data_IF_822649038867
#
_entry.id   IF_822649038867
#
_cell.length_a   1.000
_cell.length_b   1.000
_cell.length_c   1.000
_cell.angle_alpha   90.00
_cell.angle_beta   90.00
_cell.angle_gamma   90.00
#
_symmetry.space_group_name_H-M   'P 1'
#
loop_
_entity.id
_entity.type
_entity.pdbx_description
1 polymer ?
#
# COMPACT_ATOMS: atom_id res chain seq x y z
N UNK A 1 11.58 56.13 33.98
CA UNK A 1 10.49 55.55 33.12
C UNK A 1 11.00 54.90 32.18
N UNK A 2 10.25 53.24 31.87
CA UNK A 2 10.19 52.59 30.74
C UNK A 2 11.52 51.90 30.72
N UNK A 3 12.25 50.96 30.86
CA UNK A 3 12.56 49.87 30.22
C UNK A 3 11.75 49.27 29.17
N UNK A 4 12.35 48.89 27.89
CA UNK A 4 11.19 48.41 26.63
C UNK A 4 11.89 48.22 26.26
N UNK A 5 13.02 47.08 25.63
CA UNK A 5 13.51 46.65 24.69
C UNK A 5 13.80 45.17 24.41
N UNK A 6 13.48 44.91 25.74
CA UNK A 6 13.97 43.21 26.21
C UNK A 6 12.48 42.25 26.27
N UNK A 7 12.57 41.83 25.09
CA UNK A 7 10.68 40.95 25.11
C UNK A 7 11.21 40.85 23.52
N UNK A 8 12.23 40.68 22.54
CA UNK A 8 12.50 39.70 21.38
C UNK A 8 12.83 38.47 21.32
N UNK A 9 13.55 38.37 23.18
CA UNK A 9 14.14 36.72 22.57
C UNK A 9 12.78 36.05 23.72
N UNK A 10 11.91 35.59 23.43
CA UNK A 10 10.88 34.61 23.35
C UNK A 10 11.88 32.99 23.27
N UNK A 11 11.94 32.25 23.74
CA UNK A 11 13.08 31.49 24.01
C UNK A 11 12.69 30.40 22.66
N UNK A 12 13.67 29.65 22.14
CA UNK A 12 13.70 28.51 21.07
C UNK A 12 12.43 27.36 21.83
N UNK A 13 11.27 27.38 21.62
CA UNK A 13 11.14 26.15 21.56
C UNK A 13 11.69 24.80 20.93
N UNK A 14 11.94 23.93 21.39
CA UNK A 14 12.87 22.88 21.09
C UNK A 14 12.12 22.46 19.72
N UNK A 15 12.64 22.53 18.23
CA UNK A 15 12.27 22.54 17.14
C UNK A 15 11.79 20.67 17.12
N UNK A 16 11.90 19.71 17.91
CA UNK A 16 11.23 18.73 18.03
C UNK A 16 10.25 18.40 18.61
N UNK A 17 10.03 19.07 19.66
CA UNK A 17 8.62 19.66 20.44
C UNK A 17 7.84 20.17 19.33
N UNK A 18 7.96 20.99 18.74
CA UNK A 18 7.05 21.75 17.54
C UNK A 18 6.71 21.15 16.42
N UNK A 19 7.77 20.23 15.93
CA UNK A 19 7.23 19.11 14.70
C UNK A 19 6.33 18.04 15.54
N UNK A 20 6.28 17.74 16.48
CA UNK A 20 5.50 16.65 16.97
C UNK A 20 4.08 17.48 17.06
N UNK A 21 4.45 18.59 18.14
CA UNK A 21 3.01 19.30 17.78
C UNK A 21 1.88 19.80 17.18
N UNK A 22 3.28 19.96 15.93
CA UNK A 22 2.72 20.46 14.44
C UNK A 22 1.72 18.54 13.61
N UNK A 23 2.79 17.71 13.93
CA UNK A 23 1.90 16.31 13.14
C UNK A 23 0.72 15.97 14.38
N UNK A 24 0.59 16.25 15.37
CA UNK A 24 -0.58 16.14 16.27
C UNK A 24 -1.63 16.68 15.67
N UNK A 25 -1.38 18.16 15.73
CA UNK A 25 -2.35 19.45 14.79
C UNK A 25 -2.96 18.41 13.13
N UNK A 26 -1.79 18.36 12.44
CA UNK A 26 -2.64 17.87 11.03
C UNK A 26 -3.42 16.82 11.22
N UNK A 27 -3.10 15.76 12.15
CA UNK A 27 -3.77 14.59 12.32
C UNK A 27 -5.03 14.78 12.89
N UNK A 28 -5.32 15.54 13.45
CA UNK A 28 -6.85 16.23 14.37
C UNK A 28 -7.12 16.52 12.80
N UNK A 29 -6.83 17.72 12.23
CA UNK A 29 -7.56 18.53 10.86
C UNK A 29 -7.62 17.25 9.98
N UNK A 30 -7.11 15.84 9.87
CA UNK A 30 -7.01 14.93 8.98
C UNK A 30 -8.57 14.85 9.52
N UNK A 31 -8.61 14.00 10.82
CA UNK A 31 -9.79 13.47 11.68
C UNK A 31 -11.28 14.33 11.24
N UNK A 32 -10.98 15.96 11.12
CA UNK A 32 -12.21 16.67 11.07
C UNK A 32 -12.34 16.45 9.27
N UNK A 33 -10.99 16.28 8.56
CA UNK A 33 -12.07 16.13 7.32
C UNK A 33 -12.48 15.03 6.97
N UNK A 34 -12.43 13.73 7.41
CA UNK A 34 -12.91 12.32 7.40
C UNK A 34 -14.29 12.14 7.54
N UNK A 35 -14.49 13.19 8.75
CA UNK A 35 -15.88 13.23 9.26
C UNK A 35 -16.72 14.00 8.29
N UNK A 36 -15.94 15.34 8.33
CA UNK A 36 -17.06 15.89 6.89
C UNK A 36 -16.96 15.13 5.74
N UNK A 37 -16.30 14.73 5.07
CA UNK A 37 -16.58 13.94 3.82
C UNK A 37 -17.64 12.57 4.17
N UNK A 38 -17.59 11.69 5.28
CA UNK A 38 -18.76 11.14 5.83
C UNK A 38 -20.08 12.07 5.50
N UNK A 39 -20.51 13.06 6.15
CA UNK A 39 -21.10 14.33 5.96
C UNK A 39 -21.71 14.43 4.73
N UNK A 40 -20.56 14.96 4.29
CA UNK A 40 -21.42 15.03 2.65
C UNK A 40 -21.58 13.64 1.75
N UNK A 41 -20.88 12.55 2.57
CA UNK A 41 -20.91 11.53 1.20
C UNK A 41 -23.19 10.73 1.48
N UNK A 42 -23.45 11.02 3.12
CA UNK A 42 -24.99 10.81 3.36
C UNK A 42 -25.40 11.85 3.10
N UNK A 43 -25.51 13.39 2.86
CA UNK A 43 -26.15 14.77 2.16
C UNK A 43 -25.73 13.87 0.64
N UNK A 44 -25.20 13.55 -0.36
CA UNK A 44 -24.80 13.09 -1.68
C UNK A 44 -25.99 11.71 -1.80
N UNK A 45 -26.53 10.57 -0.79
CA UNK A 45 -27.04 9.78 -1.04
C UNK A 45 -28.52 10.57 -0.55
N UNK A 46 -28.89 11.31 0.14
CA UNK A 46 -30.21 11.74 0.62
C UNK A 46 -30.50 12.55 -0.86
N UNK A 47 -29.97 13.81 -1.47
CA UNK A 47 -29.95 14.33 -2.41
C UNK A 47 -30.05 13.45 -4.02
N UNK A 48 -30.09 12.27 -3.95
CA UNK A 48 -29.98 11.28 -4.62
C UNK A 48 -31.22 10.76 -4.55
N UNK A 49 -32.01 10.26 -3.76
CA UNK A 49 -33.26 9.20 -2.88
C UNK A 49 -33.75 10.87 -3.38
N UNK A 50 -34.34 11.79 -3.35
CA UNK A 50 -34.90 13.33 -3.23
C UNK A 50 -35.02 13.42 -4.85
N UNK A 51 -33.93 13.24 -5.81
CA UNK A 51 -33.90 13.47 -7.06
C UNK A 51 -34.89 12.20 -7.70
N UNK A 52 -34.33 11.14 -7.38
CA UNK A 52 -35.16 9.49 -7.99
C UNK A 52 -36.64 9.75 -7.39
N UNK A 53 -37.04 9.81 -6.16
CA UNK A 53 -38.34 10.44 -5.81
C UNK A 53 -39.37 11.00 -6.38
N UNK A 54 -38.70 12.29 -7.10
CA UNK A 54 -39.61 13.11 -7.86
C UNK A 54 -38.96 13.21 -9.78
N UNK A 55 -38.75 12.53 -9.59
CA UNK A 55 -37.79 12.28 -11.09
C UNK A 55 -39.21 12.10 -12.31
N UNK A 56 -40.11 11.49 -11.96
CA UNK A 56 -41.05 11.55 -12.87
C UNK A 56 -42.48 12.53 -12.39
N UNK A 57 -42.33 12.92 -11.20
CA UNK A 57 -44.03 13.76 -10.60
C UNK A 57 -43.44 14.95 -10.69
N UNK A 58 -42.18 16.09 -10.17
CA UNK A 58 -41.79 16.73 -9.68
C UNK A 58 -40.63 17.09 -10.95
N UNK A 59 -40.32 17.52 -12.07
CA UNK A 59 -39.00 17.95 -12.49
C UNK A 59 -37.99 19.03 -12.12
N UNK A 60 -38.55 19.65 -11.62
CA UNK A 60 -38.20 21.03 -10.68
C UNK A 60 -37.23 20.60 -9.79
N UNK A 61 -37.83 19.97 -8.70
CA UNK A 61 -37.45 19.40 -7.55
C UNK A 61 -36.00 18.11 -7.49
N UNK A 62 -36.64 17.58 -8.98
CA UNK A 62 -35.59 16.21 -9.01
C UNK A 62 -34.47 17.31 -9.62
N UNK A 63 -34.45 18.31 -10.96
CA UNK A 63 -33.08 19.07 -11.34
C UNK A 63 -32.46 19.78 -10.14
N UNK A 64 -33.15 20.43 -9.24
CA UNK A 64 -32.52 21.19 -7.68
C UNK A 64 -31.92 20.49 -6.43
N UNK A 65 -32.07 18.77 -6.60
CA UNK A 65 -31.55 17.65 -6.04
C UNK A 65 -30.30 17.41 -6.36
N UNK A 66 -30.16 17.06 -7.89
CA UNK A 66 -29.12 16.53 -8.78
C UNK A 66 -27.94 18.22 -8.72
N UNK A 67 -28.34 19.74 -8.67
CA UNK A 67 -27.42 20.81 -8.46
C UNK A 67 -26.67 20.05 -6.84
N UNK A 68 -27.45 20.11 -6.21
CA UNK A 68 -27.27 19.71 -4.68
C UNK A 68 -26.07 18.81 -4.75
N UNK A 69 -26.38 17.88 -5.15
CA UNK A 69 -25.53 16.58 -5.28
C UNK A 69 -24.70 16.99 -5.71
N UNK A 70 -24.38 17.50 -7.01
CA UNK A 70 -23.46 17.31 -7.66
C UNK A 70 -22.21 19.04 -6.94
N UNK A 71 -23.18 19.82 -6.29
CA UNK A 71 -22.11 20.87 -5.22
C UNK A 71 -21.66 19.99 -4.38
N UNK A 72 -22.36 18.78 -3.94
CA UNK A 72 -21.90 17.92 -2.99
C UNK A 72 -20.66 17.27 -2.96
N UNK A 73 -20.72 16.69 -4.31
CA UNK A 73 -19.44 15.73 -5.01
C UNK A 73 -18.12 16.81 -5.21
N UNK A 74 -18.34 17.87 -5.44
CA UNK A 74 -17.17 18.74 -5.79
C UNK A 74 -16.59 19.49 -4.56
N UNK A 75 -17.41 19.61 -3.75
CA UNK A 75 -16.75 19.49 -2.27
C UNK A 75 -16.05 18.29 -1.87
N UNK A 76 -16.20 17.16 -2.05
CA UNK A 76 -15.78 15.77 -1.25
C UNK A 76 -15.05 15.54 -2.53
N UNK A 77 -14.68 15.85 -3.59
CA UNK A 77 -13.37 16.25 -4.31
C UNK A 77 -12.23 16.89 -4.18
N UNK A 78 -12.71 17.82 -3.49
CA UNK A 78 -12.00 18.97 -2.62
C UNK A 78 -11.14 18.37 -1.71
N UNK A 79 -12.05 18.04 -0.77
CA UNK A 79 -11.73 17.59 0.61
C UNK A 79 -10.33 16.42 0.27
N UNK A 80 -11.03 15.10 -0.69
CA UNK A 80 -9.67 14.64 -0.92
C UNK A 80 -8.27 14.69 -1.41
N UNK A 81 -8.43 15.48 -2.21
CA UNK A 81 -7.18 16.63 -2.32
C UNK A 81 -6.82 17.45 -0.99
N UNK A 82 -7.35 17.71 -0.36
CA UNK A 82 -6.78 18.08 0.95
C UNK A 82 -6.08 17.16 1.66
N UNK A 83 -6.86 15.91 2.13
CA UNK A 83 -6.70 14.92 2.94
C UNK A 83 -5.02 14.37 2.42
N UNK A 84 -5.10 14.32 0.86
CA UNK A 84 -3.67 13.54 0.08
C UNK A 84 -2.54 14.90 0.04
N UNK A 85 -2.95 15.92 0.37
CA UNK A 85 -1.70 17.08 0.78
C UNK A 85 -1.50 16.86 2.61
N UNK A 86 -2.38 17.34 3.07
CA UNK A 86 -2.07 15.96 4.66
C UNK A 86 -1.02 15.57 4.94
N UNK A 87 -1.65 14.43 4.50
CA UNK A 87 -0.85 13.03 4.76
C UNK A 87 0.49 13.07 4.14
N UNK A 88 0.22 13.82 2.97
CA UNK A 88 2.12 13.93 2.49
C UNK A 88 2.69 14.89 3.68
N UNK A 89 2.42 15.99 4.36
CA UNK A 89 2.94 16.74 5.14
C UNK A 89 3.14 15.99 6.15
N UNK A 90 2.20 15.22 6.80
CA UNK A 90 2.99 14.43 8.09
C UNK A 90 4.16 13.33 7.78
N UNK A 91 3.84 12.72 6.68
CA UNK A 91 4.96 11.80 5.74
C UNK A 91 6.38 12.44 5.84
N UNK A 92 6.07 14.02 5.44
CA UNK A 92 7.52 14.81 5.35
C UNK A 92 8.04 15.24 6.86
N UNK A 93 7.19 15.86 7.61
CA UNK A 93 7.84 15.92 8.98
C UNK A 93 8.08 15.06 9.55
N UNK A 94 7.67 13.62 9.26
CA UNK A 94 8.05 12.38 10.27
C UNK A 94 9.71 12.00 9.85
N UNK A 95 9.81 12.11 8.68
CA UNK A 95 11.32 11.49 7.74
C UNK A 95 11.96 12.88 8.34
N UNK A 96 11.79 14.35 8.34
CA UNK A 96 12.14 15.19 9.00
C UNK A 96 13.09 14.91 10.09
N UNK A 97 11.78 14.45 11.26
CA UNK A 97 11.93 14.48 12.44
C UNK A 97 13.02 13.20 12.62
N UNK A 98 12.95 11.92 12.21
CA UNK A 98 13.70 10.63 12.06
C UNK A 98 15.60 11.28 11.58
N UNK A 99 15.51 12.73 10.43
CA UNK A 99 16.73 12.30 9.85
C UNK A 99 17.74 13.15 10.70
N UNK A 100 17.04 14.39 11.50
CA UNK A 100 16.84 14.96 12.69
C UNK A 100 17.79 14.33 13.72
N UNK A 101 17.17 13.03 14.14
CA UNK A 101 17.80 11.85 15.21
C UNK A 101 19.11 11.57 14.64
N UNK A 102 19.09 10.65 13.39
CA UNK A 102 20.06 10.24 12.72
C UNK A 102 21.29 11.21 12.86
N UNK A 103 21.04 12.19 12.22
CA UNK A 103 21.87 13.70 13.08
C UNK A 103 22.55 13.65 13.83
N UNK A 104 21.78 13.37 14.62
CA UNK A 104 21.78 14.26 16.60
C UNK A 104 22.61 12.56 16.83
N UNK A 105 22.20 11.22 16.53
CA UNK A 105 23.37 10.40 16.72
C UNK A 105 24.40 10.10 16.03
N UNK A 106 24.63 10.86 14.83
CA UNK A 106 26.20 10.86 14.56
C UNK A 106 26.73 12.04 14.86
N UNK A 107 26.36 13.10 15.45
CA UNK A 107 27.21 14.20 15.90
C UNK A 107 27.57 13.81 17.45
N UNK A 108 26.78 12.67 17.90
CA UNK A 108 27.45 12.45 19.36
C UNK A 108 28.26 11.31 19.16
N UNK A 109 28.05 10.48 18.00
CA UNK A 109 29.14 9.52 17.54
C UNK A 109 31.20 10.07 17.55
N UNK A 110 30.36 11.44 16.44
CA UNK A 110 32.01 12.37 15.94
C UNK A 110 32.20 12.67 17.26
N UNK A 111 31.64 13.30 18.36
CA UNK A 111 32.33 13.67 19.33
C UNK A 111 32.80 13.17 19.97
N UNK A 112 32.17 11.66 20.26
CA UNK A 112 32.80 10.46 20.74
C UNK A 112 34.12 10.41 20.38
N UNK A 113 34.03 10.20 18.62
CA UNK A 113 35.14 9.96 17.91
C UNK A 113 36.46 11.03 18.03
N UNK A 114 35.92 11.81 18.42
CA UNK A 114 36.97 13.23 18.56
C UNK A 114 37.12 13.30 19.79
N UNK A 115 37.05 13.06 20.75
CA UNK A 115 37.36 12.56 21.76
C UNK A 115 38.38 11.35 22.22
N UNK A 116 38.18 10.35 21.99
CA UNK A 116 38.89 9.12 21.40
C UNK A 116 40.23 9.38 20.59
N UNK A 117 40.05 10.05 19.12
CA UNK A 117 41.17 10.61 18.81
C UNK A 117 42.03 11.63 19.07
N UNK A 118 41.47 12.48 19.47
CA UNK A 118 42.08 14.26 20.35
C UNK A 118 43.03 13.73 22.04
N UNK A 119 42.53 12.26 22.26
CA UNK A 119 43.29 11.66 23.58
C UNK A 119 44.67 10.72 22.67
N UNK A 120 44.69 10.77 21.66
CA UNK A 120 45.37 10.13 21.02
C UNK A 120 46.42 10.43 20.31
N UNK A 121 47.36 10.79 21.08
CA UNK A 121 48.91 11.48 20.70
C UNK A 121 49.06 10.92 19.28
N UNK A 122 49.53 11.92 18.14
CA UNK A 122 49.76 11.84 17.16
C UNK A 122 51.13 10.67 16.46
N UNK A 123 51.75 10.58 17.49
CA UNK A 123 53.36 9.77 17.48
C UNK A 123 52.93 8.62 18.15
N UNK A 124 52.00 8.58 19.02
CA UNK A 124 51.06 7.19 19.01
C UNK A 124 50.12 6.71 18.21
N UNK A 125 49.65 7.53 17.16
CA UNK A 125 48.71 6.96 16.52
C UNK A 125 49.77 6.28 14.88
N UNK A 126 50.80 7.28 14.66
CA UNK A 126 51.72 6.64 13.34
C UNK A 126 52.16 5.23 13.73
N UNK A 127 53.02 5.20 14.76
CA UNK A 127 53.11 3.49 15.99
C UNK A 127 52.49 2.48 15.87
N UNK A 128 50.95 3.10 15.79
CA UNK A 128 49.79 1.69 16.41
C UNK A 128 49.52 1.73 14.61
N UNK A 129 49.43 2.64 13.65
CA UNK A 129 48.81 2.36 12.30
C UNK A 129 50.01 1.72 11.47
N UNK A 130 51.27 1.43 12.02
CA UNK A 130 52.16 1.38 11.69
C UNK A 130 51.92 -0.84 11.88
N UNK A 131 51.45 -0.70 13.29
CA UNK A 131 51.22 -2.21 13.51
C UNK A 131 49.85 -2.52 13.14
N UNK A 132 48.99 -1.97 12.61
CA UNK A 132 47.66 -2.49 12.42
C UNK A 132 47.65 -2.51 10.92
N UNK A 133 48.90 -1.86 9.92
CA UNK A 133 48.68 -2.41 8.68
C UNK A 133 49.56 -3.53 8.61
N UNK A 134 50.46 -3.71 9.37
CA UNK A 134 51.33 -5.19 9.79
C UNK A 134 50.17 -6.08 10.04
N UNK A 135 49.43 -6.02 11.26
CA UNK A 135 48.80 -6.83 11.29
C UNK A 135 47.50 -7.10 10.00
N UNK A 136 47.02 -6.08 9.31
CA UNK A 136 45.73 -5.73 8.57
C UNK A 136 46.52 -7.21 7.05
N UNK A 137 47.99 -6.66 7.01
CA UNK A 137 48.71 -7.68 5.48
C UNK A 137 48.50 -9.04 6.00
N UNK A 138 48.93 -9.24 7.50
CA UNK A 138 49.38 -10.75 7.94
C UNK A 138 47.67 -11.38 8.03
N UNK A 139 46.79 -10.29 8.29
CA UNK A 139 44.84 -10.65 8.52
C UNK A 139 44.50 -10.74 7.15
N UNK A 140 45.20 -10.11 5.97
CA UNK A 140 44.59 -10.39 4.28
C UNK A 140 45.82 -11.57 4.00
N UNK A 141 46.87 -11.79 4.30
CA UNK A 141 47.75 -13.31 3.65
C UNK A 141 46.72 -14.42 5.05
N UNK A 142 46.17 -14.28 5.76
CA UNK A 142 45.58 -15.48 6.82
C UNK A 142 44.35 -15.71 5.57
N UNK A 143 43.51 -14.52 5.41
CA UNK A 143 41.97 -14.89 5.09
C UNK A 143 42.35 -15.34 3.21
N UNK A 144 43.65 -15.01 2.68
CA UNK A 144 44.19 -15.55 1.61
C UNK A 144 44.13 -16.45 1.66
N UNK A 145 44.94 -16.81 2.76
CA UNK A 145 45.39 -18.79 2.80
C UNK A 145 44.07 -19.37 3.74
N UNK A 146 43.07 -18.77 4.01
CA UNK A 146 41.73 -19.31 4.48
C UNK A 146 40.73 -19.75 3.39
N UNK A 147 40.87 -18.43 2.30
CA UNK A 147 39.81 -18.23 1.65
C UNK A 147 40.01 -19.54 0.41
N UNK A 148 41.57 -20.12 0.49
CA UNK A 148 41.65 -21.05 -0.39
C UNK A 148 41.76 -22.75 0.30
N UNK A 149 40.78 -22.75 0.87
CA UNK A 149 39.97 -23.69 0.28
C UNK A 149 38.80 -24.08 0.30
N UNK A 150 38.67 -23.60 -1.34
CA UNK A 150 37.66 -23.65 -2.12
C UNK A 150 36.26 -22.25 -2.36
N UNK A 151 36.62 -21.90 -3.12
CA UNK A 151 35.69 -21.25 -3.92
C UNK A 151 34.64 -20.10 -3.33
N UNK A 152 34.88 -19.39 -4.05
CA UNK A 152 34.18 -17.90 -4.10
C UNK A 152 32.53 -18.23 -3.98
N UNK A 153 31.51 -17.80 -2.97
CA UNK A 153 30.11 -18.23 -3.35
C UNK A 153 29.74 -17.45 -4.09
N UNK A 154 29.56 -17.34 -5.59
CA UNK A 154 28.88 -16.64 -5.89
C UNK A 154 27.49 -16.85 -6.20
N UNK A 155 26.36 -16.02 -6.07
CA UNK A 155 25.13 -16.56 -6.08
C UNK A 155 24.91 -16.29 -7.44
N UNK A 156 24.43 -17.59 -7.97
CA UNK A 156 23.76 -17.49 -9.57
C UNK A 156 22.46 -16.58 -9.20
N UNK A 157 22.91 -15.96 -10.71
CA UNK A 157 21.34 -15.19 -10.92
C UNK A 157 20.79 -15.34 -12.01
N UNK A 158 20.52 -16.99 -11.90
CA UNK A 158 19.93 -17.52 -12.83
C UNK A 158 18.86 -18.28 -11.44
N UNK A 159 19.12 -18.80 -10.16
CA UNK A 159 18.51 -19.53 -9.08
C UNK A 159 17.63 -18.28 -9.01
N UNK A 160 18.08 -17.41 -8.47
CA UNK A 160 17.24 -15.81 -7.86
C UNK A 160 16.20 -15.50 -8.90
N UNK A 161 16.46 -15.64 -10.30
CA UNK A 161 15.32 -15.36 -11.23
C UNK A 161 14.06 -16.30 -11.27
N UNK A 162 14.60 -17.54 -10.84
CA UNK A 162 13.42 -18.76 -10.57
C UNK A 162 12.73 -18.79 -9.54
N UNK A 163 13.18 -18.60 -8.52
CA UNK A 163 12.64 -17.93 -7.23
C UNK A 163 11.54 -17.21 -7.25
N UNK A 164 11.78 -15.93 -7.87
CA UNK A 164 11.55 -14.40 -8.20
C UNK A 164 9.92 -14.79 -9.03
N UNK A 165 9.87 -16.06 -10.08
CA UNK A 165 9.19 -16.29 -10.93
C UNK A 165 7.68 -16.96 -10.00
N UNK A 166 8.25 -18.00 -9.20
CA UNK A 166 7.38 -18.69 -8.17
C UNK A 166 6.59 -17.83 -7.47
N UNK A 167 7.24 -17.00 -7.30
CA UNK A 167 6.58 -15.80 -6.25
C UNK A 167 5.33 -15.36 -6.85
N UNK A 168 5.70 -15.06 -8.09
CA UNK A 168 4.84 -14.18 -8.44
C UNK A 168 3.92 -15.12 -9.18
N UNK A 169 4.12 -16.37 -9.58
CA UNK A 169 2.79 -17.17 -9.97
C UNK A 169 1.44 -17.60 -8.63
N UNK A 170 2.29 -17.68 -7.40
CA UNK A 170 1.45 -18.02 -5.76
C UNK A 170 0.91 -16.43 -5.66
N UNK A 171 1.31 -15.23 -6.15
CA UNK A 171 0.47 -14.10 -5.89
C UNK A 171 -0.79 -13.83 -6.98
N UNK A 172 -0.61 -14.85 -8.09
CA UNK A 172 -1.28 -13.99 -9.23
C UNK A 172 -2.75 -15.60 -8.67
N UNK A 173 -2.14 -16.23 -8.60
CA UNK A 173 -3.28 -17.61 -7.73
C UNK A 173 -3.81 -17.54 -6.67
N UNK A 174 -3.26 -16.55 -5.31
CA UNK A 174 -3.99 -15.75 -4.50
C UNK A 174 -5.27 -15.00 -4.92
N UNK A 175 -4.23 -14.18 -5.64
CA UNK A 175 -6.10 -13.15 -6.68
C UNK A 175 -6.94 -13.89 -7.22
N UNK A 176 -6.87 -14.50 -8.23
CA UNK A 176 -7.62 -15.59 -9.19
C UNK A 176 -8.98 -16.39 -7.97
N UNK A 177 -7.81 -17.02 -6.96
CA UNK A 177 -8.44 -17.29 -6.18
C UNK A 177 -9.96 -16.63 -5.36
N UNK A 178 -9.63 -15.32 -5.31
CA UNK A 178 -10.41 -14.40 -4.78
C UNK A 178 -11.62 -13.63 -5.35
N UNK A 179 -11.79 -14.36 -7.11
CA UNK A 179 -12.25 -13.71 -7.73
C UNK A 179 -13.46 -14.65 -8.34
N UNK A 180 -14.57 -14.96 -7.60
CA UNK A 180 -15.48 -15.62 -7.57
C UNK A 180 -16.66 -15.22 -8.35
N UNK A 181 -16.71 -15.72 -9.81
CA UNK A 181 -18.25 -15.37 -10.55
C UNK A 181 -18.16 -14.23 -11.56
N UNK A 182 -17.81 -14.62 -12.86
CA UNK A 182 -18.46 -13.43 -13.69
C UNK A 182 -19.67 -13.92 -14.15
N UNK A 183 -20.67 -12.98 -14.56
CA UNK A 183 -22.32 -12.90 -14.00
C UNK A 183 -22.19 -13.68 -15.93
N UNK A 184 -22.64 -14.47 -16.28
CA UNK A 184 -22.83 -14.67 -17.50
C UNK A 184 -24.07 -13.90 -17.97
N UNK A 185 -24.53 -13.52 -19.04
CA UNK A 185 -25.11 -12.31 -19.87
C UNK A 185 -25.46 -12.85 -21.19
N UNK A 186 -26.87 -13.46 -20.58
CA UNK A 186 -27.69 -14.22 -22.26
C UNK A 186 -28.51 -12.41 -23.04
N UNK A 187 -28.52 -12.57 -24.19
CA UNK A 187 -29.59 -10.61 -25.29
C UNK A 187 -30.90 -11.35 -24.87
N UNK A 188 -31.28 -10.62 -24.69
CA UNK A 188 -33.16 -10.97 -24.40
C UNK A 188 -33.47 -10.74 -26.18
N UNK A 189 -33.54 -11.54 -27.25
CA UNK A 189 -34.58 -11.39 -27.78
C UNK A 189 -34.78 -12.77 -28.57
N UNK A 190 -35.70 -13.48 -27.71
CA UNK A 190 -36.02 -15.18 -28.57
C UNK A 190 -37.22 -15.41 -27.96
N UNK A 191 -38.12 -14.77 -28.03
CA UNK A 191 -39.80 -15.04 -27.70
C UNK A 191 -40.09 -15.31 -29.30
N UNK A 192 -40.42 -16.59 -29.47
CA UNK A 192 -41.11 -17.08 -30.91
C UNK A 192 -42.10 -18.43 -30.03
N UNK A 193 -43.70 -18.60 -30.16
CA UNK A 193 -44.12 -19.83 -29.39
C UNK A 193 -43.94 -21.05 -30.52
N UNK A 194 -44.26 -21.74 -30.21
CA UNK A 194 -44.88 -22.36 -30.95
C UNK A 194 -44.70 -24.24 -30.11
N UNK A 195 -45.65 -25.03 -29.90
CA UNK A 195 -45.91 -26.15 -29.90
C UNK A 195 -45.44 -27.39 -29.09
N UNK A 196 -45.43 -27.87 -28.32
CA UNK A 196 -45.59 -29.36 -27.52
C UNK A 196 -44.92 -30.56 -28.38
N UNK A 197 -43.67 -31.48 -27.85
CA UNK A 197 -43.17 -32.16 -28.25
C UNK A 197 -42.93 -32.96 -26.67
N UNK A 198 -43.29 -34.45 -26.49
CA UNK A 198 -42.93 -35.21 -25.84
C UNK A 198 -41.82 -35.59 -26.11
N UNK A 199 -40.44 -35.32 -25.27
CA UNK A 199 -39.27 -36.09 -25.44
C UNK A 199 -38.57 -36.83 -23.89
N UNK A 200 -39.28 -37.92 -23.52
CA UNK A 200 -39.30 -38.65 -22.34
C UNK A 200 -38.66 -40.12 -22.54
N UNK A 201 -38.60 -40.60 -23.92
CA UNK A 201 -38.66 -41.86 -23.96
C UNK A 201 -37.77 -42.86 -25.23
N UNK A 202 -36.49 -42.03 -25.35
CA UNK A 202 -35.82 -42.56 -26.26
C UNK A 202 -34.20 -43.28 -25.89
N UNK A 203 -33.86 -42.70 -24.57
CA UNK A 203 -33.08 -43.83 -23.98
C UNK A 203 -33.28 -45.30 -23.49
N UNK A 204 -34.87 -45.19 -23.11
CA UNK A 204 -35.41 -46.09 -22.32
C UNK A 204 -35.42 -47.27 -23.39
N UNK A 205 -35.95 -47.16 -24.28
CA UNK A 205 -36.16 -47.77 -26.01
C UNK A 205 -34.99 -49.01 -26.78
N UNK A 206 -33.82 -48.05 -26.50
CA UNK A 206 -32.28 -48.46 -27.16
C UNK A 206 -31.79 -50.10 -25.82
N UNK A 207 -32.13 -49.90 -24.51
CA UNK A 207 -31.71 -50.67 -23.69
C UNK A 207 -32.34 -52.13 -23.73
N UNK A 208 -33.83 -51.83 -23.85
CA UNK A 208 -34.61 -52.69 -23.99
C UNK A 208 -34.52 -54.08 -25.24
N UNK A 209 -34.25 -53.44 -26.38
CA UNK A 209 -34.16 -53.24 -27.55
C UNK A 209 -32.89 -54.29 -27.56
N UNK A 210 -31.61 -53.89 -26.71
CA UNK A 210 -30.01 -54.61 -26.56
C UNK A 210 -30.62 -55.65 -26.05
N UNK A 211 -31.52 -55.69 -24.87
CA UNK A 211 -31.75 -57.19 -24.22
C UNK A 211 -32.56 -57.94 -25.26
N UNK A 212 -33.43 -57.89 -25.77
CA UNK A 212 -33.76 -58.63 -26.28
C UNK A 212 -32.91 -59.67 -27.40
N UNK A 213 -32.68 -58.92 -27.91
CA UNK A 213 -31.34 -59.26 -29.22
C UNK A 213 -30.13 -60.15 -28.27
N UNK A 214 -29.71 -60.00 -27.01
CA UNK A 214 -28.98 -60.39 -26.65
C UNK A 214 -29.57 -61.93 -26.01
N UNK A 215 -30.76 -61.75 -26.00
CA UNK A 215 -31.88 -63.33 -25.19
C UNK A 215 -31.85 -64.30 -26.25
N UNK A 216 -32.02 -63.66 -27.76
CA UNK A 216 -32.89 -64.30 -28.54
C UNK A 216 -31.35 -65.13 -29.52
N UNK A 217 -29.94 -64.35 -29.07
CA UNK A 217 -28.94 -65.46 -29.26
C UNK A 217 -28.37 -66.65 -28.69
N UNK A 218 -28.97 -66.65 -27.09
CA UNK A 218 -28.41 -67.13 -26.79
C UNK A 218 -29.48 -68.33 -25.93
N UNK A 219 -30.25 -68.75 -26.88
CA UNK A 219 -30.67 -69.88 -26.95
C UNK A 219 -30.72 -71.06 -28.42
#
# INVERSE_FOLDING_TARGET
>A
MMAGFMSYFGGRRDTKQSARDAIVGLRQQLQMIEKKEEYLQKKIEEELKKAKANAVSNKAVATQALRRKKASEADMDRLAGQRLQLELQINTLESANMNAETLGAMKKASDVLASIHGNMDIDKVDATMAKINEQKDIANEIAEALANPSGVLEFDDEELKAELADLEQETLDERLAGAEHVPLHIPAGARRVEERRKILTVEDDEETQLKELQAALAM
#
